data_IF_503173961920
#
_entry.id   IF_503173961920
#
_cell.length_a   1.000
_cell.length_b   1.000
_cell.length_c   1.000
_cell.angle_alpha   90.00
_cell.angle_beta   90.00
_cell.angle_gamma   90.00
#
_symmetry.space_group_name_H-M   'P 1'
#
loop_
_entity.id
_entity.type
_entity.pdbx_description
1 polymer ?
#
# COMPACT_ATOMS: atom_id res chain seq x y z
N UNK A 1 51.27 -9.79 -37.34
CA UNK A 1 50.05 -9.76 -37.69
C UNK A 1 49.81 -10.26 -39.14
N UNK A 2 49.05 -10.89 -39.52
CA UNK A 2 47.27 -10.49 -39.43
C UNK A 2 46.49 -11.48 -38.58
N UNK A 3 45.30 -10.63 -37.81
CA UNK A 3 43.87 -11.23 -36.98
C UNK A 3 43.23 -11.73 -38.08
N UNK A 4 42.97 -13.12 -37.37
CA UNK A 4 41.44 -13.77 -37.66
C UNK A 4 40.83 -13.49 -36.61
N UNK A 5 39.28 -12.96 -37.44
CA UNK A 5 38.13 -12.59 -36.57
C UNK A 5 37.34 -13.54 -36.59
N UNK A 6 36.49 -13.60 -35.45
CA UNK A 6 35.19 -14.37 -35.10
C UNK A 6 34.43 -15.64 -34.25
N UNK A 7 34.53 -15.57 -33.89
CA UNK A 7 33.52 -16.85 -32.53
C UNK A 7 32.91 -16.02 -31.73
N UNK A 8 31.63 -15.54 -31.93
CA UNK A 8 30.76 -14.83 -31.13
C UNK A 8 29.62 -15.88 -30.41
N UNK A 9 30.27 -16.27 -29.70
CA UNK A 9 28.78 -16.91 -28.59
C UNK A 9 28.57 -16.45 -27.37
N UNK A 10 27.39 -14.84 -27.63
CA UNK A 10 26.77 -14.42 -26.68
C UNK A 10 26.14 -15.59 -25.73
N UNK A 11 27.12 -15.34 -24.50
CA UNK A 11 26.04 -16.36 -23.32
C UNK A 11 24.69 -15.16 -23.01
N UNK A 12 24.25 -15.25 -23.78
CA UNK A 12 22.40 -14.66 -23.22
C UNK A 12 22.61 -15.08 -21.64
N UNK A 13 22.57 -13.98 -21.16
CA UNK A 13 22.22 -13.38 -19.42
C UNK A 13 20.29 -13.84 -19.59
N UNK A 14 20.38 -15.44 -19.75
CA UNK A 14 18.86 -15.07 -19.19
C UNK A 14 18.30 -14.76 -17.94
N UNK A 15 17.70 -13.55 -18.33
CA UNK A 15 17.33 -12.36 -17.04
C UNK A 15 16.71 -13.81 -16.26
N UNK A 16 16.55 -14.14 -14.90
CA UNK A 16 16.05 -14.79 -14.35
C UNK A 16 14.30 -14.22 -13.47
N UNK A 17 13.06 -14.60 -14.65
CA UNK A 17 11.99 -13.81 -14.50
C UNK A 17 11.63 -14.23 -13.22
N UNK A 18 11.08 -12.91 -12.84
CA UNK A 18 10.70 -12.58 -11.23
C UNK A 18 9.89 -13.04 -10.86
N UNK A 19 9.89 -13.91 -9.84
CA UNK A 19 8.57 -14.63 -9.61
C UNK A 19 7.68 -13.56 -8.78
N UNK A 20 6.53 -13.33 -9.44
CA UNK A 20 5.86 -12.62 -8.60
C UNK A 20 5.02 -12.66 -7.47
N UNK A 21 4.70 -12.00 -6.35
CA UNK A 21 3.62 -12.56 -5.30
C UNK A 21 2.86 -12.15 -5.12
N UNK A 22 1.44 -12.61 -4.83
CA UNK A 22 0.48 -11.77 -4.73
C UNK A 22 0.13 -12.55 -2.54
N UNK A 23 -0.12 -11.28 -1.76
CA UNK A 23 -0.47 -10.99 -0.28
C UNK A 23 -1.88 -11.15 -0.25
N UNK A 24 -2.85 -11.62 -0.10
CA UNK A 24 -4.54 -11.69 0.25
C UNK A 24 -4.36 -11.35 1.67
N UNK A 25 -5.16 -10.24 2.05
CA UNK A 25 -5.62 -10.20 3.41
C UNK A 25 -7.29 -10.75 3.72
N UNK A 26 -7.93 -11.34 4.61
CA UNK A 26 -9.07 -12.13 4.06
C UNK A 26 -9.31 -11.70 5.60
N UNK A 27 -10.72 -11.65 6.13
CA UNK A 27 -11.53 -11.58 7.26
C UNK A 27 -12.04 -13.13 7.79
N UNK A 28 -11.21 -14.07 7.35
CA UNK A 28 -11.82 -15.32 7.36
C UNK A 28 -11.67 -16.37 8.63
N UNK A 29 -10.98 -15.61 9.86
CA UNK A 29 -10.76 -16.49 11.04
C UNK A 29 -11.71 -15.91 11.71
N UNK A 30 -12.13 -16.39 12.95
CA UNK A 30 -12.92 -16.34 13.99
C UNK A 30 -12.32 -14.55 14.76
N UNK A 31 -11.27 -14.78 14.66
CA UNK A 31 -11.07 -13.32 15.57
C UNK A 31 -9.91 -12.61 14.41
N UNK A 32 -10.11 -12.54 13.59
CA UNK A 32 -9.82 -11.27 12.49
C UNK A 32 -9.72 -11.97 11.47
N UNK A 33 -7.88 -11.52 10.92
CA UNK A 33 -7.74 -11.76 9.19
C UNK A 33 -6.34 -12.66 9.40
N UNK A 34 -6.41 -13.39 8.21
CA UNK A 34 -5.28 -13.96 7.55
C UNK A 34 -4.85 -13.57 6.33
N UNK A 35 -3.07 -13.41 6.75
CA UNK A 35 -2.56 -13.16 5.05
C UNK A 35 -2.27 -14.80 4.82
N UNK A 36 -2.46 -14.19 3.47
CA UNK A 36 -2.02 -15.71 2.38
C UNK A 36 -1.56 -15.13 0.99
N UNK A 37 -0.38 -16.53 0.56
CA UNK A 37 0.31 -16.17 -0.62
C UNK A 37 0.21 -16.35 -1.56
N UNK A 38 0.08 -16.23 -2.83
CA UNK A 38 -0.27 -16.82 -4.21
C UNK A 38 0.88 -15.98 -4.88
N UNK A 39 1.40 -17.05 -5.58
CA UNK A 39 2.77 -17.21 -6.65
C UNK A 39 2.08 -16.88 -7.93
N UNK A 40 2.00 -16.07 -8.53
CA UNK A 40 1.87 -15.37 -9.60
C UNK A 40 3.26 -15.72 -11.00
N UNK A 41 3.03 -17.18 -11.24
CA UNK A 41 3.85 -17.30 -12.44
C UNK A 41 3.36 -17.00 -13.98
N UNK A 42 4.72 -16.13 -14.53
CA UNK A 42 4.35 -16.12 -16.07
C UNK A 42 4.02 -17.70 -16.65
N UNK A 43 2.59 -17.92 -17.52
CA UNK A 43 2.64 -19.06 -18.25
C UNK A 43 3.99 -19.48 -19.35
N UNK A 44 5.10 -20.27 -18.85
CA UNK A 44 5.63 -21.07 -19.94
C UNK A 44 7.08 -21.63 -19.64
N UNK A 45 6.75 -22.59 -18.60
CA UNK A 45 7.57 -23.51 -18.69
C UNK A 45 7.02 -24.93 -18.30
N UNK A 46 6.47 -25.28 -19.75
CA UNK A 46 6.20 -26.83 -20.04
C UNK A 46 7.54 -27.61 -20.19
N UNK A 47 7.74 -28.06 -19.01
CA UNK A 47 7.84 -29.50 -18.26
C UNK A 47 8.17 -29.99 -17.16
N UNK A 48 7.25 -31.28 -16.89
CA UNK A 48 7.27 -31.83 -15.31
C UNK A 48 6.97 -31.71 -14.34
N UNK A 49 5.65 -32.51 -13.80
CA UNK A 49 5.31 -32.66 -13.00
C UNK A 49 4.92 -32.09 -11.36
N UNK A 50 3.42 -31.10 -11.80
CA UNK A 50 2.02 -31.77 -11.19
C UNK A 50 1.26 -30.61 -11.29
N UNK A 51 0.31 -31.67 -12.61
CA UNK A 51 -0.57 -31.24 -12.79
C UNK A 51 -2.05 -30.86 -11.62
N UNK A 52 -2.29 -29.49 -11.98
CA UNK A 52 -3.66 -29.10 -11.93
C UNK A 52 -4.84 -29.91 -12.00
N UNK A 53 -5.34 -30.92 -10.83
CA UNK A 53 -6.00 -31.74 -11.46
C UNK A 53 -7.67 -30.80 -11.52
N UNK A 54 -7.87 -31.06 -12.58
CA UNK A 54 -8.77 -30.69 -13.82
C UNK A 54 -9.90 -31.94 -13.87
N UNK A 55 -10.49 -32.24 -12.55
CA UNK A 55 -11.13 -33.43 -12.70
C UNK A 55 -12.86 -33.11 -12.33
N UNK A 56 -13.43 -33.31 -13.21
CA UNK A 56 -14.78 -32.59 -12.63
C UNK A 56 -15.62 -32.72 -11.05
N UNK A 57 -16.49 -32.01 -10.98
CA UNK A 57 -17.58 -32.33 -9.62
C UNK A 57 -16.62 -31.80 -8.47
N UNK A 58 -17.32 -30.56 -8.12
CA UNK A 58 -17.94 -30.30 -6.54
C UNK A 58 -16.88 -30.07 -5.63
N UNK A 59 -15.47 -29.68 -6.06
CA UNK A 59 -13.91 -29.37 -5.26
C UNK A 59 -14.31 -27.53 -5.37
N UNK A 60 -14.77 -26.60 -4.49
CA UNK A 60 -14.73 -25.18 -4.65
C UNK A 60 -13.18 -25.00 -4.69
N UNK A 61 -12.32 -24.33 -5.34
CA UNK A 61 -11.04 -23.45 -4.88
C UNK A 61 -10.97 -23.65 -3.50
N UNK A 62 -10.44 -24.32 -2.75
CA UNK A 62 -9.89 -23.87 -1.60
C UNK A 62 -8.73 -22.79 -1.78
N UNK A 63 -8.90 -21.64 -0.68
CA UNK A 63 -7.61 -20.57 -0.06
C UNK A 63 -6.48 -21.18 -0.40
N UNK A 64 -5.18 -21.19 -0.77
CA UNK A 64 -3.65 -21.36 -0.30
C UNK A 64 -3.54 -21.17 1.61
N UNK A 65 -2.72 -22.04 2.46
CA UNK A 65 -3.08 -21.80 3.99
C UNK A 65 -2.73 -20.42 3.82
N UNK A 66 -3.20 -20.08 5.45
CA UNK A 66 -2.49 -18.53 6.06
C UNK A 66 -1.17 -18.81 6.59
N UNK A 67 -0.71 -17.48 5.68
CA UNK A 67 1.27 -17.42 6.12
C UNK A 67 1.12 -16.94 7.28
N UNK A 68 -0.05 -16.43 7.78
CA UNK A 68 -0.06 -14.87 8.87
C UNK A 68 -1.26 -14.84 9.83
N UNK A 69 -1.40 -15.05 10.91
CA UNK A 69 -2.91 -14.59 11.38
C UNK A 69 -3.07 -13.35 12.36
N UNK A 70 -3.47 -12.06 11.86
CA UNK A 70 -3.75 -10.94 12.60
C UNK A 70 -5.13 -11.04 13.50
N UNK A 71 -5.03 -10.89 14.97
CA UNK A 71 -6.26 -10.65 15.43
C UNK A 71 -6.54 -8.87 15.99
N UNK A 72 -7.59 -9.11 15.16
CA UNK A 72 -8.16 -7.54 14.70
C UNK A 72 -9.87 -7.77 14.80
N UNK A 73 -10.29 -6.31 15.04
CA UNK A 73 -11.90 -6.55 14.83
C UNK A 73 -12.68 -6.49 13.47
N UNK A 74 -13.05 -7.77 12.94
CA UNK A 74 -13.59 -8.42 11.54
C UNK A 74 -14.63 -6.92 10.83
N UNK A 75 -14.32 -7.16 9.31
CA UNK A 75 -15.59 -5.88 9.13
C UNK A 75 -14.92 -4.73 8.70
N UNK A 76 -13.53 -4.41 9.27
CA UNK A 76 -13.09 -3.04 9.10
C UNK A 76 -12.04 -3.36 8.41
N UNK A 77 -11.55 -3.40 6.83
CA UNK A 77 -10.93 -3.46 6.04
C UNK A 77 -9.96 -2.27 5.62
N UNK A 78 -10.55 -1.25 5.92
CA UNK A 78 -10.05 -0.02 6.22
C UNK A 78 -9.01 0.56 7.02
N UNK A 79 -8.80 -0.57 8.27
CA UNK A 79 -7.96 -0.55 8.59
C UNK A 79 -6.48 -1.11 8.60
N UNK A 80 -6.76 -1.99 7.52
CA UNK A 80 -5.24 -2.70 7.19
C UNK A 80 -5.06 -1.81 5.74
N UNK A 81 -3.28 -2.06 5.89
CA UNK A 81 -2.68 -1.34 4.38
C UNK A 81 -1.53 -1.90 4.24
N UNK A 82 -1.43 -2.57 2.67
CA UNK A 82 -0.24 -2.99 2.53
C UNK A 82 1.00 -2.37 1.42
N UNK A 83 0.34 -0.74 1.71
CA UNK A 83 1.11 -0.02 0.61
C UNK A 83 2.29 0.64 1.37
N UNK A 84 2.84 -0.28 2.08
CA UNK A 84 4.59 0.24 2.17
C UNK A 84 5.52 -0.20 1.50
N UNK A 85 6.23 -0.93 0.60
CA UNK A 85 6.68 -1.83 -0.35
C UNK A 85 6.31 -3.20 0.35
N UNK A 86 7.40 -3.73 1.24
CA UNK A 86 6.51 -5.40 1.76
C UNK A 86 6.37 -5.42 2.46
N UNK A 87 5.19 -4.39 3.44
CA UNK A 87 4.67 -4.09 4.50
C UNK A 87 3.26 -4.02 4.33
N UNK A 88 2.75 -4.92 5.69
CA UNK A 88 1.08 -5.51 5.64
C UNK A 88 1.09 -4.60 7.08
N UNK A 89 0.36 -3.55 7.21
CA UNK A 89 0.12 -2.90 8.83
C UNK A 89 -1.37 -2.78 8.91
N UNK A 90 -1.61 -3.10 10.07
CA UNK A 90 -2.62 -3.46 10.73
C UNK A 90 -3.06 -2.04 12.01
N UNK A 91 -3.80 -1.30 11.32
CA UNK A 91 -4.01 0.25 12.14
C UNK A 91 -5.23 0.12 12.39
N UNK A 92 -5.78 -1.07 13.14
CA UNK A 92 -7.32 -1.12 13.86
C UNK A 92 -7.39 0.33 14.92
N UNK A 93 -8.71 0.58 15.30
CA UNK A 93 -8.78 1.60 16.30
C UNK A 93 -8.61 0.49 17.56
N UNK A 94 -8.47 1.14 18.78
CA UNK A 94 -8.37 0.73 20.12
C UNK A 94 -9.91 0.11 19.93
N UNK A 95 -10.17 -0.47 20.61
CA UNK A 95 -11.43 -1.46 21.33
C UNK A 95 -11.35 -0.55 22.36
N UNK A 96 -12.65 0.05 22.84
CA UNK A 96 -12.56 0.53 24.42
C UNK A 96 -12.33 -0.08 25.71
N UNK A 97 -12.24 -1.29 25.54
CA UNK A 97 -12.66 -2.66 26.85
C UNK A 97 -11.04 -3.26 26.44
N UNK A 98 -10.06 -2.89 27.14
CA UNK A 98 -9.64 -3.60 27.90
C UNK A 98 -8.52 -4.92 27.14
N UNK A 99 -8.75 -5.27 26.57
CA UNK A 99 -8.69 -7.02 25.88
C UNK A 99 -6.88 -6.94 24.65
N UNK A 100 -5.96 -5.59 24.56
CA UNK A 100 -5.41 -5.65 23.72
C UNK A 100 -3.94 -6.53 24.19
N UNK A 101 -3.28 -7.14 23.54
CA UNK A 101 -2.05 -8.34 23.52
C UNK A 101 -0.87 -7.42 22.99
N UNK A 102 -1.00 -6.07 22.32
CA UNK A 102 0.24 -5.02 21.65
C UNK A 102 -0.29 -3.78 22.60
N UNK A 103 1.67 -3.57 22.27
CA UNK A 103 1.99 -2.41 23.47
C UNK A 103 1.15 -1.50 23.35
N UNK A 104 0.42 -0.66 24.04
CA UNK A 104 -0.62 0.43 23.76
C UNK A 104 -0.48 1.71 23.05
N UNK A 105 0.92 1.50 22.33
CA UNK A 105 2.29 2.79 21.65
C UNK A 105 2.11 2.17 20.88
N UNK A 106 1.92 0.86 19.75
CA UNK A 106 2.25 0.43 18.88
C UNK A 106 1.36 -0.70 17.76
N UNK A 107 1.75 -0.46 16.66
CA UNK A 107 0.95 -1.64 15.55
C UNK A 107 1.55 -2.12 15.07
N UNK A 108 1.01 -3.92 14.66
CA UNK A 108 1.74 -4.76 14.17
C UNK A 108 1.87 -4.66 12.81
N UNK A 109 2.95 -4.80 12.03
CA UNK A 109 3.55 -4.56 10.76
C UNK A 109 4.09 -6.31 10.21
N UNK A 110 3.43 -6.77 9.03
CA UNK A 110 3.59 -8.25 8.91
C UNK A 110 4.95 -7.92 7.35
N UNK A 111 5.86 -8.03 7.76
CA UNK A 111 7.05 -7.46 6.40
C UNK A 111 6.75 -9.28 5.50
N UNK A 112 6.25 -9.00 4.35
CA UNK A 112 6.28 -10.08 3.48
C UNK A 112 7.98 -10.86 3.37
N UNK A 113 8.88 -9.51 3.00
CA UNK A 113 10.18 -10.04 2.59
C UNK A 113 10.61 -10.84 3.61
N UNK A 114 10.92 -10.24 5.08
CA UNK A 114 11.84 -11.07 5.94
C UNK A 114 10.64 -12.05 6.66
N UNK A 115 9.64 -12.47 6.30
CA UNK A 115 8.59 -13.02 6.99
C UNK A 115 8.53 -13.05 8.32
N UNK A 116 8.90 -11.64 8.95
CA UNK A 116 8.72 -10.74 10.28
C UNK A 116 7.59 -9.85 10.69
N UNK A 117 7.53 -9.89 11.66
CA UNK A 117 6.73 -9.13 12.30
C UNK A 117 7.48 -7.85 13.18
N UNK A 118 7.37 -6.56 12.81
CA UNK A 118 7.69 -5.29 13.22
C UNK A 118 6.89 -4.48 14.24
N UNK A 119 6.67 -3.66 14.60
CA UNK A 119 5.88 -2.93 15.49
C UNK A 119 6.45 -1.40 14.67
N UNK A 120 5.65 -0.30 14.61
CA UNK A 120 5.58 0.78 14.10
C UNK A 120 4.38 1.93 15.39
N UNK A 121 4.72 3.06 15.17
CA UNK A 121 4.29 3.86 16.24
C UNK A 121 2.80 4.41 15.86
N UNK A 122 1.96 4.15 16.77
CA UNK A 122 0.52 4.41 16.71
C UNK A 122 0.28 5.83 15.91
N UNK A 123 -0.43 6.12 15.32
CA UNK A 123 -1.13 7.64 15.10
C UNK A 123 -1.35 8.22 15.87
N UNK A 124 -1.48 9.57 16.07
CA UNK A 124 -2.02 10.73 17.14
C UNK A 124 -3.28 10.36 17.54
N UNK A 125 -3.85 10.46 16.25
CA UNK A 125 -5.28 10.65 16.19
C UNK A 125 -6.01 8.92 15.71
N UNK A 126 -6.98 8.94 16.12
CA UNK A 126 -7.79 7.42 15.52
C UNK A 126 -8.90 7.81 14.52
N UNK A 127 -8.68 8.23 13.81
CA UNK A 127 -9.90 8.26 12.74
C UNK A 127 -10.68 7.46 12.38
N UNK A 128 -12.09 8.09 12.70
CA UNK A 128 -12.88 7.13 12.51
C UNK A 128 -12.85 6.63 10.66
N UNK A 129 -13.04 5.35 10.48
CA UNK A 129 -13.24 4.94 8.66
C UNK A 129 -11.82 6.01 7.90
N UNK A 130 -10.49 5.49 8.05
CA UNK A 130 -9.50 6.57 7.73
C UNK A 130 -9.60 6.01 5.92
N UNK A 131 -8.85 7.22 5.23
CA UNK A 131 -8.10 6.85 3.93
C UNK A 131 -6.79 6.74 3.94
N UNK A 132 -5.89 5.73 3.95
CA UNK A 132 -4.51 5.51 3.94
C UNK A 132 -4.40 5.57 2.56
N UNK A 133 -3.34 6.80 2.41
CA UNK A 133 -2.67 7.03 1.44
C UNK A 133 -1.25 7.04 1.06
N UNK A 134 -0.68 5.38 0.48
CA UNK A 134 0.80 5.17 0.35
C UNK A 134 1.29 5.61 -0.82
N UNK A 135 2.73 6.49 -0.49
CA UNK A 135 3.59 7.05 -1.59
C UNK A 135 4.95 6.22 -1.47
N UNK A 136 5.72 6.81 -3.00
CA UNK A 136 6.56 6.19 -2.83
C UNK A 136 7.78 6.62 -2.00
N UNK A 137 8.65 6.04 -1.71
CA UNK A 137 9.80 6.52 -0.32
C UNK A 137 9.15 6.24 0.78
N UNK A 138 8.01 4.95 0.56
CA UNK A 138 8.14 4.29 1.88
C UNK A 138 7.30 5.14 3.18
N UNK A 139 6.18 6.25 2.52
CA UNK A 139 5.51 6.95 3.40
C UNK A 139 3.79 6.90 3.34
N UNK A 140 3.26 7.03 4.29
CA UNK A 140 1.91 6.55 4.57
C UNK A 140 1.49 7.76 5.29
N UNK A 141 0.41 8.23 4.36
CA UNK A 141 -0.79 9.41 4.76
C UNK A 141 -2.25 8.82 5.35
N UNK A 142 -2.59 9.46 6.64
CA UNK A 142 -3.77 8.99 6.84
C UNK A 142 -4.74 10.08 7.16
N UNK A 143 -5.67 10.09 6.47
CA UNK A 143 -6.82 11.11 6.54
C UNK A 143 -7.88 10.87 7.15
N UNK A 144 -8.29 11.28 7.92
CA UNK A 144 -9.31 11.28 8.65
C UNK A 144 -10.40 12.25 8.54
N UNK A 145 -11.47 12.09 9.39
CA UNK A 145 -12.25 13.54 9.78
C UNK A 145 -11.52 14.40 10.75
N UNK A 146 -10.92 15.54 9.96
CA UNK A 146 -10.32 16.69 10.44
C UNK A 146 -8.98 16.53 10.61
N UNK A 147 -8.66 15.22 10.62
CA UNK A 147 -7.16 15.02 10.70
C UNK A 147 -6.58 14.26 9.45
N UNK A 148 -5.19 15.22 9.60
CA UNK A 148 -4.44 14.42 8.20
C UNK A 148 -2.68 14.06 8.73
N UNK A 149 -2.36 13.00 8.80
CA UNK A 149 -1.11 12.59 9.82
C UNK A 149 -0.48 11.76 8.80
N UNK A 150 1.28 12.21 8.78
CA UNK A 150 2.02 11.42 8.38
C UNK A 150 3.27 10.69 8.74
N UNK A 151 3.01 8.94 8.41
CA UNK A 151 3.94 8.34 8.84
C UNK A 151 5.32 8.32 7.71
N UNK A 152 6.56 8.83 8.67
CA UNK A 152 7.69 9.27 7.38
C UNK A 152 8.17 7.97 6.96
N UNK A 153 9.14 7.78 6.15
CA UNK A 153 9.90 6.30 5.97
C UNK A 153 10.45 6.05 6.94
N UNK A 154 10.60 5.05 7.43
CA UNK A 154 11.65 4.71 8.15
C UNK A 154 13.09 4.88 8.04
N UNK A 155 13.79 5.25 9.17
CA UNK A 155 15.47 5.98 8.94
C UNK A 155 16.19 4.42 8.58
N UNK A 156 16.78 4.76 7.36
CA UNK A 156 17.75 3.82 6.99
C UNK A 156 18.28 3.33 7.72
N UNK A 157 18.43 1.64 7.64
CA UNK A 157 19.30 1.48 8.51
C UNK A 157 21.07 1.92 8.60
N UNK A 158 21.34 2.56 9.35
CA UNK A 158 22.82 3.35 9.85
C UNK A 158 23.69 1.70 10.16
N UNK A 159 24.34 1.09 9.71
CA UNK A 159 25.34 0.09 10.28
C UNK A 159 26.25 0.71 11.30
N UNK A 160 26.01 0.43 12.32
CA UNK A 160 26.77 1.11 13.62
C UNK A 160 26.25 1.98 15.07
N UNK A 161 24.87 2.18 14.51
CA UNK A 161 24.33 3.12 15.68
C UNK A 161 23.78 1.65 16.34
N UNK A 162 23.64 1.09 17.60
CA UNK A 162 22.92 0.32 18.32
C UNK A 162 21.58 0.86 19.39
N UNK A 163 20.92 1.89 18.19
CA UNK A 163 19.54 2.30 19.12
C UNK A 163 18.57 1.44 18.27
N UNK A 164 17.63 0.62 18.65
CA UNK A 164 16.57 0.42 17.97
C UNK A 164 16.23 1.13 16.75
N UNK A 165 15.67 0.50 15.95
CA UNK A 165 14.73 1.36 14.97
C UNK A 165 13.64 1.80 15.09
N UNK A 166 13.56 3.00 16.06
CA UNK A 166 12.73 3.06 16.01
C UNK A 166 11.98 4.38 14.88
N UNK A 167 10.71 3.92 14.36
CA UNK A 167 10.10 4.55 13.51
C UNK A 167 9.52 5.75 13.90
N UNK A 168 10.39 7.23 13.29
CA UNK A 168 9.62 8.67 13.66
C UNK A 168 8.48 8.77 14.00
N UNK A 169 7.83 9.53 14.96
CA UNK A 169 6.28 9.36 15.53
C UNK A 169 5.81 10.30 13.82
N UNK A 170 4.90 9.89 14.05
CA UNK A 170 3.74 10.41 13.09
C UNK A 170 3.67 12.09 13.15
N UNK A 171 4.13 12.47 12.22
CA UNK A 171 3.60 14.15 11.87
C UNK A 171 2.57 14.55 11.60
N UNK A 172 2.24 15.85 11.77
CA UNK A 172 0.74 16.35 11.67
C UNK A 172 0.93 17.53 10.39
N UNK A 173 0.76 17.17 9.05
CA UNK A 173 0.82 18.17 7.89
C UNK A 173 -0.63 19.30 8.39
N UNK A 174 -0.93 20.43 7.61
CA UNK A 174 -1.99 20.93 7.70
C UNK A 174 -3.49 20.69 7.55
N UNK A 175 -4.16 20.80 8.27
CA UNK A 175 -5.26 19.96 8.21
C UNK A 175 -6.38 20.06 7.11
N UNK A 176 -6.91 19.59 6.53
CA UNK A 176 -7.74 19.16 5.16
C UNK A 176 -8.52 20.51 5.64
N UNK A 177 -8.72 21.06 3.86
CA UNK A 177 -10.11 21.78 3.98
C UNK A 177 -11.23 21.55 3.88
N UNK A 178 -11.76 20.32 4.16
CA UNK A 178 -12.81 19.50 3.94
C UNK A 178 -13.30 18.18 4.21
N UNK A 179 -14.04 17.76 4.63
CA UNK A 179 -14.32 16.83 5.69
C UNK A 179 -13.83 14.93 5.18
N UNK A 180 -13.33 13.73 5.00
CA UNK A 180 -12.94 12.97 5.10
C UNK A 180 -14.10 12.49 4.51
N UNK A 181 -15.81 12.22 5.38
CA UNK A 181 -16.87 11.86 5.07
C UNK A 181 -17.33 12.27 3.27
N UNK A 182 -16.51 13.60 3.35
CA UNK A 182 -17.15 13.76 1.41
C UNK A 182 -16.06 13.41 0.46
N UNK A 183 -15.05 12.44 0.63
CA UNK A 183 -14.29 12.57 -0.37
C UNK A 183 -14.80 11.25 -0.96
N UNK A 184 -15.06 11.31 -2.33
CA UNK A 184 -15.81 10.82 -3.37
C UNK A 184 -14.60 10.21 -4.11
N UNK A 185 -13.17 10.52 -4.49
CA UNK A 185 -12.37 9.95 -4.51
C UNK A 185 -10.81 11.09 -4.90
N UNK A 186 -9.84 9.75 -4.91
CA UNK A 186 -8.41 10.44 -4.79
C UNK A 186 -7.68 9.71 -5.63
N UNK A 187 -6.38 10.23 -5.83
CA UNK A 187 -5.31 9.54 -6.35
C UNK A 187 -4.04 10.36 -5.43
N UNK A 188 -2.76 9.49 -5.71
CA UNK A 188 -1.37 9.57 -5.29
C UNK A 188 -0.55 9.83 -6.88
N UNK A 189 -0.08 10.75 -7.19
CA UNK A 189 1.13 11.30 -7.94
C UNK A 189 2.46 11.19 -7.62
N UNK A 190 3.01 9.76 -7.16
CA UNK A 190 4.30 10.46 -7.33
C UNK A 190 5.58 10.85 -7.49
N UNK A 191 6.54 11.36 -7.19
CA UNK A 191 7.43 11.64 -7.61
C UNK A 191 8.79 10.82 -8.02
N UNK A 192 9.56 11.06 -8.28
CA UNK A 192 10.71 10.05 -9.14
C UNK A 192 11.87 10.35 -7.41
N UNK A 193 11.72 11.30 -7.31
CA UNK A 193 12.73 11.09 -5.96
C UNK A 193 12.33 10.65 -4.72
N UNK A 194 11.43 10.27 -4.69
CA UNK A 194 10.71 9.76 -3.22
C UNK A 194 10.33 10.30 -2.18
N UNK A 195 10.56 11.89 -2.24
CA UNK A 195 10.76 12.69 -1.43
C UNK A 195 9.60 13.93 -1.52
N UNK A 196 9.30 14.10 -2.58
CA UNK A 196 8.17 14.19 -3.16
C UNK A 196 6.76 14.37 -3.36
N UNK A 197 5.41 14.69 -3.85
CA UNK A 197 4.00 13.65 -4.01
C UNK A 197 3.48 14.88 -4.11
N UNK A 198 2.27 14.24 -5.16
CA UNK A 198 1.05 15.21 -5.31
C UNK A 198 -0.14 14.12 -4.85
N UNK A 199 -1.04 14.45 -3.67
CA UNK A 199 -2.24 13.98 -3.45
C UNK A 199 -3.06 15.23 -3.92
N UNK A 200 -3.83 14.02 -5.01
CA UNK A 200 -5.57 14.88 -5.49
C UNK A 200 -6.74 14.05 -4.76
N UNK A 201 -7.48 14.85 -4.58
CA UNK A 201 -8.60 14.54 -3.70
C UNK A 201 -9.75 14.98 -4.61
N UNK A 202 -10.81 14.67 -4.66
CA UNK A 202 -11.87 15.05 -4.75
C UNK A 202 -13.09 14.86 -3.97
N UNK A 203 -13.79 15.71 -3.75
CA UNK A 203 -14.98 15.97 -2.98
C UNK A 203 -16.44 16.88 -3.36
N UNK A 204 -17.72 15.65 -2.60
CA UNK A 204 -18.79 16.24 -3.15
C UNK A 204 -19.99 15.80 -1.84
N UNK A 205 -19.88 17.05 -1.50
CA UNK A 205 -21.12 17.76 -0.04
C UNK A 205 -22.74 17.61 -0.17
N UNK A 206 -22.92 17.12 0.26
CA UNK A 206 -24.84 16.95 0.02
C UNK A 206 -25.35 18.11 -0.17
N UNK A 207 -24.86 19.64 0.19
CA UNK A 207 -25.12 20.57 0.31
C UNK A 207 -24.01 21.54 -0.44
N UNK A 208 -22.99 21.23 -0.23
CA UNK A 208 -22.02 22.26 -0.38
C UNK A 208 -21.25 22.49 -1.38
N UNK A 209 -21.57 21.33 -2.65
CA UNK A 209 -20.89 21.47 -4.19
C UNK A 209 -19.99 21.01 -4.35
N UNK A 210 -19.24 20.19 -5.74
CA UNK A 210 -17.83 19.45 -5.67
C UNK A 210 -16.74 20.33 -5.59
N UNK A 211 -15.80 19.92 -4.97
CA UNK A 211 -14.18 20.77 -5.60
C UNK A 211 -13.18 19.61 -5.33
N UNK A 212 -12.05 20.28 -5.85
CA UNK A 212 -10.82 19.04 -6.17
C UNK A 212 -9.84 20.05 -5.47
N UNK A 213 -8.78 19.36 -4.67
CA UNK A 213 -8.06 19.46 -3.72
C UNK A 213 -6.70 18.73 -3.92
N UNK A 214 -5.55 19.78 -4.46
CA UNK A 214 -4.35 18.90 -4.08
C UNK A 214 -3.34 19.12 -2.92
N UNK A 215 -3.29 18.24 -2.56
CA UNK A 215 -1.86 18.39 -1.47
C UNK A 215 -0.55 18.31 -1.76
N UNK A 216 0.20 19.52 -2.23
CA UNK A 216 2.28 19.23 -2.37
C UNK A 216 2.80 18.84 -1.32
N UNK A 217 3.76 17.99 -1.22
CA UNK A 217 4.53 17.39 -0.37
C UNK A 217 5.89 17.40 -0.57
N UNK A 218 7.02 18.10 0.11
CA UNK A 218 7.73 17.84 -0.05
C UNK A 218 9.21 17.89 1.17
N UNK A 219 9.36 16.43 1.25
CA UNK A 219 9.66 16.37 2.85
C UNK A 219 11.35 16.84 3.37
N UNK A 220 12.07 17.24 2.21
CA UNK A 220 13.24 17.85 1.81
C UNK A 220 13.68 19.14 2.16
N UNK A 221 12.42 20.14 1.86
CA UNK A 221 12.34 21.32 1.66
C UNK A 221 11.60 21.84 3.14
N UNK A 222 10.73 20.72 3.66
CA UNK A 222 9.67 21.29 4.53
C UNK A 222 8.40 21.96 3.93
N UNK A 223 8.27 21.46 2.59
CA UNK A 223 6.91 22.71 2.11
C UNK A 223 5.90 21.49 2.11
N UNK A 224 4.48 21.91 2.72
CA UNK A 224 3.72 21.09 2.72
C UNK A 224 2.36 22.42 2.17
N UNK A 225 1.12 21.54 1.35
CA UNK A 225 0.18 22.46 1.46
C UNK A 225 -1.12 22.47 0.79
N UNK A 226 -1.88 22.91 0.82
CA UNK A 226 -3.83 22.40 0.40
C UNK A 226 -3.59 23.47 -0.59
N UNK A 227 -4.40 22.82 -2.00
CA UNK A 227 -4.50 24.09 -2.83
C UNK A 227 -6.02 23.79 -3.12
N UNK A 228 -6.50 24.25 -3.65
CA UNK A 228 -8.01 24.13 -4.14
C UNK A 228 -7.40 24.63 -5.86
N UNK A 229 -8.14 23.60 -6.04
CA UNK A 229 -7.91 23.49 -8.09
C UNK A 229 -9.27 23.72 -8.46
N UNK A 230 -10.30 23.50 -8.23
CA UNK A 230 -11.60 23.68 -8.96
C UNK A 230 -12.83 23.52 -8.11
N UNK A 231 -13.97 24.23 -8.29
CA UNK A 231 -15.61 23.67 -8.25
C UNK A 231 -15.66 22.55 -9.05
N UNK A 232 -15.15 21.70 -9.46
CA UNK A 232 -15.35 20.43 -9.86
C UNK A 232 -15.02 18.91 -9.33
N UNK A 233 -15.51 17.90 -9.43
CA UNK A 233 -15.31 16.22 -8.99
C UNK A 233 -14.37 15.68 -9.90
N UNK A 234 -13.98 15.13 -9.32
CA UNK A 234 -13.37 13.75 -10.45
C UNK A 234 -14.59 13.14 -10.87
N UNK A 235 -14.29 12.53 -12.12
CA UNK A 235 -15.56 11.60 -13.07
C UNK A 235 -15.34 10.25 -12.53
N UNK A 236 -14.75 10.03 -11.69
CA UNK A 236 -14.90 8.25 -11.10
C UNK A 236 -14.82 8.34 -9.29
N UNK A 237 -15.00 7.68 -8.51
CA UNK A 237 -14.64 6.97 -7.16
C UNK A 237 -14.07 6.52 -6.59
N UNK A 238 -13.35 6.56 -5.33
CA UNK A 238 -12.48 5.57 -4.73
C UNK A 238 -10.97 5.50 -5.61
N UNK A 239 -10.25 5.54 -5.20
CA UNK A 239 -8.63 5.31 -5.85
C UNK A 239 -8.60 5.68 -7.17
N UNK A 240 -7.97 6.37 -7.88
CA UNK A 240 -7.08 6.02 -9.29
C UNK A 240 -5.56 5.53 -9.06
N UNK A 241 -5.42 5.49 -9.95
CA UNK A 241 -3.37 5.56 -10.14
C UNK A 241 -3.08 6.27 -11.22
N UNK A 242 -1.92 7.06 -11.06
CA UNK A 242 -1.34 7.93 -12.47
C UNK A 242 -0.61 7.13 -13.16
N UNK A 243 -0.81 7.63 -14.55
CA UNK A 243 -0.11 6.54 -15.32
C UNK A 243 0.18 7.82 -16.19
N UNK A 244 1.89 7.52 -15.96
CA UNK A 244 2.95 8.82 -16.33
C UNK A 244 2.52 9.07 -17.98
N UNK A 245 2.05 7.88 -18.60
CA UNK A 245 2.45 7.76 -20.25
C UNK A 245 0.95 8.75 -20.66
N UNK A 246 -0.19 8.88 -19.86
CA UNK A 246 -2.08 9.46 -20.10
C UNK A 246 -1.47 10.61 -19.58
N UNK A 247 -0.99 11.40 -18.80
CA UNK A 247 -0.30 12.59 -18.12
C UNK A 247 -1.95 13.24 -17.60
N UNK A 248 -2.87 11.78 -17.11
CA UNK A 248 -3.96 11.54 -15.78
C UNK A 248 -4.20 10.68 -15.25
N UNK A 249 -4.98 10.98 -14.09
CA UNK A 249 -5.71 10.01 -13.54
C UNK A 249 -6.62 9.17 -13.94
N UNK A 250 -6.06 7.60 -14.05
CA UNK A 250 -6.75 6.64 -14.67
C UNK A 250 -7.18 5.45 -13.70
N UNK A 251 -8.44 4.95 -13.99
CA UNK A 251 -9.04 3.57 -13.12
C UNK A 251 -7.95 2.54 -14.14
N UNK A 252 -7.00 1.89 -13.03
CA UNK A 252 -6.60 0.65 -13.51
C UNK A 252 -7.39 -0.26 -14.03
N UNK A 253 -7.56 -0.29 -15.22
CA UNK A 253 -7.92 -1.39 -15.96
C UNK A 253 -6.92 -2.78 -15.98
N UNK A 254 -7.12 -3.97 -14.74
CA UNK A 254 -6.04 -4.97 -14.97
C UNK A 254 -5.01 -5.17 -15.35
N UNK A 255 -4.14 -4.21 -16.14
CA UNK A 255 -2.84 -4.85 -16.75
C UNK A 255 -2.06 -3.96 -17.03
N UNK A 256 -1.56 -3.27 -15.29
CA UNK A 256 -0.36 -2.54 -14.66
C UNK A 256 0.10 -3.16 -13.62
N UNK A 257 1.02 -4.20 -13.86
CA UNK A 257 2.03 -4.93 -12.47
C UNK A 257 3.17 -4.00 -12.18
N UNK A 258 2.79 -2.89 -11.27
CA UNK A 258 3.66 -1.98 -10.79
C UNK A 258 4.62 -2.82 -10.08
N UNK A 259 5.60 -2.50 -9.32
CA UNK A 259 7.09 -3.21 -8.83
C UNK A 259 6.30 -3.39 -7.35
N UNK A 260 5.38 -3.50 -6.56
CA UNK A 260 5.35 -3.90 -4.68
C UNK A 260 4.26 -4.57 -4.83
N UNK A 261 4.24 -5.86 -4.15
CA UNK A 261 3.32 -6.88 -3.45
C UNK A 261 1.94 -5.68 -3.56
N UNK A 262 0.70 -5.84 -4.36
CA UNK A 262 -0.47 -4.92 -4.30
C UNK A 262 -1.15 -5.97 -3.42
N UNK A 263 -1.76 -6.28 -2.03
CA UNK A 263 -2.74 -6.92 -1.69
C UNK A 263 -3.89 -6.28 -2.53
N UNK A 264 -4.50 -7.14 -3.02
CA UNK A 264 -6.20 -7.38 -3.41
C UNK A 264 -6.99 -7.41 -2.15
N UNK A 265 -8.16 -6.79 -1.83
CA UNK A 265 -9.18 -7.50 -1.56
C UNK A 265 -10.28 -7.91 -1.77
N UNK A 266 -10.52 -8.94 -1.42
CA UNK A 266 -12.02 -9.47 -1.98
C UNK A 266 -13.41 -9.74 -0.39
#
# INVERSE_FOLDING_TARGET
MPKRRRGDRGSGRTEKRRRQHLYLVIDDWSQGYTIREINLSSGNDSDDSTPLAVSGKGAGRRLPKPLFRLEAPRGLPQYITSALGTRIMALHPREPAGADLVPETSFPIFDVRSRGVIFGPRPKTYPARPIYLPVIGNMLFALGDGSFELLPPPPLEQPGRGGWCLWSAWFEPPPPPFERRHVTSYAVHPNDDGGTALVIISVESGGGGAATFTFDFDIGAGEFGWKRRGGWALTFTGRAHFDGDLGVPSKASTDFLLESPVAFWL
#
